data_IF_456259008530
#
_entry.id   IF_456259008530
#
_cell.length_a   1.000
_cell.length_b   1.000
_cell.length_c   1.000
_cell.angle_alpha   90.00
_cell.angle_beta   90.00
_cell.angle_gamma   90.00
#
_symmetry.space_group_name_H-M   'P 1'
#
loop_
_entity.id
_entity.type
_entity.pdbx_description
1 polymer ?
#
# COMPACT_ATOMS: atom_id res chain seq x y z
N UNK A 1 0.94 -22.52 -7.69
CA UNK A 1 1.00 -21.14 -7.82
C UNK A 1 1.53 -20.56 -6.37
N UNK A 2 2.62 -20.14 -6.46
CA UNK A 2 3.77 -20.06 -5.80
C UNK A 2 3.44 -18.52 -4.91
N UNK A 3 3.60 -18.81 -4.03
CA UNK A 3 3.11 -16.99 -3.16
C UNK A 3 4.35 -17.13 -2.52
N UNK A 4 5.18 -15.93 -3.03
CA UNK A 4 6.73 -16.01 -2.38
C UNK A 4 6.28 -15.44 -0.97
N UNK A 5 6.57 -15.57 -0.17
CA UNK A 5 7.09 -14.75 1.49
C UNK A 5 8.30 -13.71 1.14
N UNK A 6 7.60 -12.70 0.80
CA UNK A 6 8.74 -11.93 1.46
C UNK A 6 9.29 -11.57 2.81
N UNK A 7 10.40 -12.07 3.34
CA UNK A 7 10.88 -11.56 4.54
C UNK A 7 11.44 -10.37 4.74
N UNK A 8 10.04 -9.17 5.34
CA UNK A 8 10.35 -8.10 5.84
C UNK A 8 9.07 -7.76 5.48
N UNK A 9 8.23 -7.78 6.11
CA UNK A 9 6.54 -6.85 5.65
C UNK A 9 6.43 -5.70 5.65
N UNK A 10 6.75 -5.18 4.53
CA UNK A 10 6.15 -4.07 3.88
C UNK A 10 5.06 -4.24 3.94
N UNK A 11 3.48 -3.62 4.55
CA UNK A 11 2.60 -4.08 4.48
C UNK A 11 2.01 -3.96 3.25
N UNK A 12 1.26 -5.00 2.66
CA UNK A 12 0.04 -4.96 1.48
C UNK A 12 -1.09 -5.22 1.79
N UNK A 13 -1.98 -4.84 0.90
CA UNK A 13 -3.71 -5.13 1.18
C UNK A 13 -4.32 -4.99 -0.26
N UNK A 14 -4.97 -5.91 -0.89
CA UNK A 14 -5.75 -6.69 -2.06
C UNK A 14 -6.96 -5.36 -1.97
N UNK A 15 -7.42 -5.19 -3.26
CA UNK A 15 -8.77 -4.71 -3.22
C UNK A 15 -9.77 -5.85 -2.89
N UNK A 16 -10.88 -4.76 -2.44
CA UNK A 16 -11.93 -6.13 -2.29
C UNK A 16 -12.65 -6.87 -3.81
N UNK A 17 -12.22 -6.31 -4.93
CA UNK A 17 -12.93 -7.04 -5.89
C UNK A 17 -11.60 -7.93 -6.27
N UNK A 18 -10.73 -7.97 -5.61
CA UNK A 18 -9.34 -8.92 -5.57
C UNK A 18 -8.49 -8.75 -7.20
N UNK A 19 -8.70 -7.33 -7.88
CA UNK A 19 -8.05 -7.07 -9.52
C UNK A 19 -6.95 -6.13 -8.87
N UNK A 20 -6.46 -5.39 -7.73
CA UNK A 20 -5.18 -4.70 -7.03
C UNK A 20 -4.67 -5.49 -6.13
N UNK A 21 -3.56 -4.76 -6.24
CA UNK A 21 -2.53 -4.91 -4.81
C UNK A 21 -1.53 -3.80 -4.79
N UNK A 22 -2.34 -3.27 -3.12
CA UNK A 22 -1.15 -2.15 -2.66
C UNK A 22 -0.37 -1.83 -2.07
N UNK A 23 0.81 -1.73 -1.43
CA UNK A 23 2.09 -2.18 -1.43
C UNK A 23 2.84 -0.95 -0.90
N UNK A 24 2.91 -0.68 0.77
CA UNK A 24 4.15 0.04 0.84
C UNK A 24 5.03 0.38 0.89
N UNK A 25 6.05 1.33 -0.13
CA UNK A 25 7.13 1.55 -0.05
C UNK A 25 7.66 2.47 1.24
N UNK A 26 7.82 2.37 2.18
CA UNK A 26 8.42 2.95 3.36
C UNK A 26 9.61 3.88 2.63
N UNK A 27 10.84 2.98 2.64
CA UNK A 27 12.20 3.87 2.40
C UNK A 27 11.59 5.02 1.05
N UNK A 28 10.74 4.96 0.22
CA UNK A 28 10.31 5.82 -1.03
C UNK A 28 9.35 6.44 -0.28
N UNK A 29 8.27 6.36 0.82
CA UNK A 29 7.08 7.37 0.78
C UNK A 29 5.79 7.26 0.00
N UNK A 30 5.91 5.60 -0.32
CA UNK A 30 5.50 5.91 -1.34
C UNK A 30 4.51 4.54 -1.64
N UNK A 31 2.73 4.75 -2.02
CA UNK A 31 2.01 3.69 -1.68
C UNK A 31 2.11 3.10 -3.28
N UNK A 32 2.33 1.66 -3.77
CA UNK A 32 2.41 1.14 -4.72
C UNK A 32 1.02 0.88 -5.40
N UNK A 33 0.57 0.98 -6.44
CA UNK A 33 -1.10 -0.19 -6.72
C UNK A 33 -0.32 -0.89 -8.22
N UNK A 34 -0.18 -2.18 -7.70
CA UNK A 34 0.07 -3.32 -8.38
C UNK A 34 -1.51 -4.29 -8.66
N UNK A 35 -1.40 -4.59 -10.60
CA UNK A 35 -1.90 -5.94 -10.77
C UNK A 35 -1.53 -7.42 -9.89
N UNK A 36 -2.50 -8.14 -9.96
CA UNK A 36 -2.47 -9.07 -9.18
C UNK A 36 -1.32 -10.06 -9.85
N UNK A 37 -1.03 -9.76 -11.08
CA UNK A 37 0.28 -10.61 -11.62
C UNK A 37 1.65 -9.64 -11.17
N UNK A 38 1.51 -8.51 -10.38
CA UNK A 38 2.65 -7.89 -10.04
C UNK A 38 2.87 -6.59 -10.98
N UNK A 39 2.51 -6.59 -12.21
CA UNK A 39 2.55 -5.47 -12.86
C UNK A 39 2.38 -3.80 -12.10
N UNK A 40 3.18 -3.19 -12.30
CA UNK A 40 2.76 -1.31 -11.90
C UNK A 40 2.04 -0.84 -12.58
N UNK A 41 0.95 -0.64 -11.57
CA UNK A 41 -0.04 -0.02 -12.14
C UNK A 41 -0.37 1.84 -11.70
N UNK A 42 0.00 1.95 -10.84
CA UNK A 42 0.10 3.64 -10.14
C UNK A 42 1.09 3.62 -9.42
N UNK A 43 1.90 5.09 -8.79
CA UNK A 43 2.17 5.17 -7.88
C UNK A 43 1.36 6.40 -6.94
N UNK A 44 0.79 6.58 -5.97
CA UNK A 44 0.79 7.30 -4.56
C UNK A 44 2.36 8.15 -3.90
N UNK A 45 2.03 9.39 -3.64
CA UNK A 45 3.10 10.12 -2.99
C UNK A 45 2.70 11.45 -1.90
N UNK A 46 2.92 11.33 -0.53
CA UNK A 46 2.30 12.24 -0.08
C UNK A 46 3.54 12.83 0.97
N UNK A 47 3.61 14.27 0.28
CA UNK A 47 4.57 14.90 1.66
C UNK A 47 4.98 14.89 3.34
N UNK A 48 3.14 14.65 3.83
CA UNK A 48 2.93 14.87 4.49
C UNK A 48 3.21 13.31 5.45
N UNK A 49 2.94 11.96 4.32
CA UNK A 49 3.28 11.00 4.75
C UNK A 49 4.95 10.49 5.04
N UNK A 50 4.72 10.74 6.22
CA UNK A 50 6.32 10.29 7.10
C UNK A 50 6.47 8.81 7.76
N UNK A 51 7.52 8.34 7.11
CA UNK A 51 7.69 7.12 7.25
C UNK A 51 5.97 5.96 7.50
N UNK A 52 5.59 5.88 6.09
CA UNK A 52 4.32 5.00 6.11
C UNK A 52 4.71 3.37 6.35
N UNK A 53 4.09 3.17 7.14
CA UNK A 53 3.71 1.77 8.07
C UNK A 53 2.83 0.64 7.90
N UNK A 54 1.07 1.29 7.76
CA UNK A 54 0.29 0.00 7.46
C UNK A 54 -0.70 1.22 5.92
N UNK A 55 -0.96 0.02 5.11
CA UNK A 55 -1.99 -0.01 4.29
C UNK A 55 -3.48 -0.31 4.69
N UNK A 56 -4.52 -0.29 4.38
CA UNK A 56 -5.67 -0.73 4.74
C UNK A 56 -6.92 -0.22 3.43
N UNK A 57 -7.63 -1.30 2.98
CA UNK A 57 -8.77 -1.15 1.88
C UNK A 57 -9.82 -1.53 2.47
N UNK A 58 -10.80 -0.40 2.40
CA UNK A 58 -12.28 -0.66 3.15
C UNK A 58 -12.32 -1.20 1.77
N UNK A 59 -14.54 -1.53 2.26
CA UNK A 59 -15.07 -2.63 1.48
C UNK A 59 -15.74 -1.98 0.07
N UNK A 60 -15.74 0.00 0.42
CA UNK A 60 -16.07 0.55 -0.53
C UNK A 60 -14.57 0.92 -1.34
N UNK A 61 -13.65 0.45 -1.36
CA UNK A 61 -12.72 0.16 -2.25
C UNK A 61 -11.34 1.49 -2.23
N UNK A 62 -11.56 1.98 -0.73
CA UNK A 62 -11.02 3.70 -0.41
C UNK A 62 -9.51 3.06 -0.16
N UNK A 63 -8.43 3.32 -0.20
CA UNK A 63 -7.24 3.20 0.17
C UNK A 63 -6.50 3.95 1.56
N UNK A 64 -6.46 3.36 2.49
CA UNK A 64 -5.90 3.99 4.10
C UNK A 64 -4.46 3.98 4.18
N UNK A 65 -3.38 4.86 4.29
CA UNK A 65 -2.38 4.70 4.42
C UNK A 65 -1.95 5.51 5.69
N UNK A 66 -0.84 4.78 6.47
CA UNK A 66 -0.92 5.45 8.07
C UNK A 66 0.90 5.77 8.11
N UNK A 67 1.00 6.66 8.17
CA UNK A 67 2.33 7.95 8.95
C UNK A 67 2.56 7.28 10.27
N UNK A 68 3.83 6.23 9.95
CA UNK A 68 4.62 6.46 12.00
C UNK A 68 4.83 7.84 11.99
N UNK A 69 5.70 8.51 11.59
CA UNK A 69 6.60 9.13 12.08
C UNK A 69 5.34 10.24 12.12
N UNK A 70 4.71 10.82 11.24
CA UNK A 70 3.72 11.85 10.94
C UNK A 70 2.11 11.98 11.85
N UNK A 71 1.70 10.76 12.00
CA UNK A 71 1.07 10.42 13.40
C UNK A 71 -0.41 11.01 12.61
N UNK A 72 -0.80 10.44 11.15
CA UNK A 72 -1.48 11.01 10.33
C UNK A 72 -1.97 9.49 9.40
N UNK A 73 -2.82 9.56 8.63
CA UNK A 73 -4.16 9.07 8.09
C UNK A 73 -3.96 9.45 6.81
N UNK A 74 -3.80 9.03 5.79
CA UNK A 74 -4.02 9.61 4.36
C UNK A 74 -5.37 8.71 3.83
N UNK A 75 -6.45 9.05 2.94
CA UNK A 75 -6.93 8.73 2.16
C UNK A 75 -6.50 8.61 0.58
N UNK A 76 -6.16 7.51 -0.41
CA UNK A 76 -5.22 7.56 -1.33
C UNK A 76 -6.38 7.86 -2.50
#
# INVERSE_FOLDING_TARGET
MHVHVFHSVFKCAASPTGDRIYVINSSQKKLLTLSTDGTLISTFTDFALQNPFGVHVTPAGQVLVCGFNSHIVIVC
#
